data_IF_769732775005
#
_entry.id   IF_769732775005
#
_cell.length_a   1.000
_cell.length_b   1.000
_cell.length_c   1.000
_cell.angle_alpha   90.00
_cell.angle_beta   90.00
_cell.angle_gamma   90.00
#
_symmetry.space_group_name_H-M   'P 1'
#
loop_
_entity.id
_entity.type
_entity.pdbx_description
1 polymer ?
#
# COMPACT_ATOMS: atom_id res chain seq x y z
N UNK A 1 -31.57 45.79 38.30
CA UNK A 1 -30.95 45.11 36.80
C UNK A 1 -30.29 43.99 37.18
N UNK A 2 -30.88 43.06 37.36
CA UNK A 2 -30.11 41.62 37.82
C UNK A 2 -30.30 40.64 37.16
N UNK A 3 -31.02 40.06 35.82
CA UNK A 3 -31.10 38.91 35.56
C UNK A 3 -29.86 37.58 35.60
N UNK A 4 -29.30 37.14 36.68
CA UNK A 4 -28.52 36.09 36.65
C UNK A 4 -28.70 34.79 36.49
N UNK A 5 -29.69 34.38 36.09
CA UNK A 5 -30.17 33.17 35.40
C UNK A 5 -30.20 33.22 33.77
N UNK A 6 -30.72 34.34 33.28
CA UNK A 6 -30.18 34.32 31.86
C UNK A 6 -28.55 34.21 31.48
N UNK A 7 -27.95 35.20 32.22
CA UNK A 7 -26.56 34.92 32.26
C UNK A 7 -25.74 33.54 32.18
N UNK A 8 -26.13 33.04 32.92
CA UNK A 8 -25.74 31.87 33.70
C UNK A 8 -26.47 30.38 32.31
N UNK A 9 -27.64 30.50 31.97
CA UNK A 9 -27.99 29.56 31.16
C UNK A 9 -27.30 29.61 29.59
N UNK A 10 -27.14 31.07 29.13
CA UNK A 10 -26.46 30.96 28.26
C UNK A 10 -24.72 30.55 28.01
N UNK A 11 -24.12 30.52 29.84
CA UNK A 11 -23.10 30.43 29.51
C UNK A 11 -22.63 28.70 29.39
N UNK A 12 -23.94 27.94 30.30
CA UNK A 12 -23.85 26.66 29.86
C UNK A 12 -24.31 25.95 28.60
N UNK A 13 -24.73 26.82 28.07
CA UNK A 13 -25.06 26.43 26.23
C UNK A 13 -23.79 26.99 25.33
N UNK A 14 -23.59 27.66 25.79
CA UNK A 14 -21.92 28.32 24.94
C UNK A 14 -21.03 27.19 25.30
N UNK A 15 -20.61 26.58 26.26
CA UNK A 15 -19.72 25.66 26.67
C UNK A 15 -20.27 24.17 26.27
N UNK A 16 -21.34 24.14 26.31
CA UNK A 16 -22.34 22.61 25.66
C UNK A 16 -21.82 22.69 24.39
N UNK A 17 -21.84 23.94 23.57
CA UNK A 17 -21.53 23.64 22.14
C UNK A 17 -20.01 23.68 21.82
N UNK A 18 -19.40 24.24 23.16
CA UNK A 18 -17.76 24.29 22.63
C UNK A 18 -17.51 22.33 22.78
N UNK A 19 -17.84 21.67 24.01
CA UNK A 19 -17.73 20.45 23.96
C UNK A 19 -18.11 19.27 22.91
N UNK A 20 -19.26 19.85 22.49
CA UNK A 20 -19.90 18.78 21.03
C UNK A 20 -18.87 19.28 20.16
N UNK A 21 -18.50 20.50 19.59
CA UNK A 21 -16.95 20.55 18.54
C UNK A 21 -15.98 19.41 19.16
N UNK A 22 -15.70 19.92 20.12
CA UNK A 22 -14.67 18.92 20.91
C UNK A 22 -14.97 17.47 20.67
N UNK A 23 -15.62 16.74 20.97
CA UNK A 23 -15.96 15.74 20.73
C UNK A 23 -15.91 15.26 19.03
N UNK A 24 -16.89 15.62 18.34
CA UNK A 24 -17.25 15.63 17.19
C UNK A 24 -15.51 15.41 16.29
N UNK A 25 -14.83 16.47 16.25
CA UNK A 25 -13.38 16.71 16.17
C UNK A 25 -12.27 15.60 16.31
N UNK A 26 -12.46 15.23 17.76
CA UNK A 26 -11.92 13.97 18.33
C UNK A 26 -12.41 12.54 17.60
N UNK A 27 -13.73 12.68 17.43
CA UNK A 27 -13.98 11.67 17.12
C UNK A 27 -13.80 11.81 15.21
N UNK A 28 -14.13 12.20 14.62
CA UNK A 28 -13.20 12.26 13.21
C UNK A 28 -12.20 12.11 12.81
N UNK A 29 -11.08 12.85 14.23
CA UNK A 29 -9.45 12.26 13.94
C UNK A 29 -9.55 11.00 14.12
N UNK A 30 -9.94 9.99 15.36
CA UNK A 30 -9.82 8.81 15.58
C UNK A 30 -10.31 7.50 14.10
N UNK A 31 -11.32 8.43 13.20
CA UNK A 31 -11.40 7.23 12.77
C UNK A 31 -10.40 7.64 11.11
N UNK A 32 -10.08 8.86 11.09
CA UNK A 32 -8.56 9.26 10.08
C UNK A 32 -7.52 8.27 10.67
N UNK A 33 -6.91 7.99 11.93
CA UNK A 33 -6.21 7.76 12.32
C UNK A 33 -6.27 5.89 11.98
N UNK A 34 -7.39 5.35 12.55
CA UNK A 34 -7.61 4.07 12.50
C UNK A 34 -7.59 3.35 10.77
N UNK A 35 -7.76 4.35 9.81
CA UNK A 35 -8.04 4.02 8.66
C UNK A 35 -6.61 4.49 7.76
N UNK A 36 -5.81 5.34 8.26
CA UNK A 36 -4.28 5.50 8.41
C UNK A 36 -3.71 4.38 8.40
N UNK A 37 -3.84 3.36 9.73
CA UNK A 37 -3.20 2.59 10.32
C UNK A 37 -3.77 1.23 9.32
N UNK A 38 -4.84 1.17 8.67
CA UNK A 38 -5.06 -0.02 8.37
C UNK A 38 -4.89 -0.08 6.74
N UNK A 39 -4.52 1.19 6.47
CA UNK A 39 -3.27 1.17 4.63
C UNK A 39 -2.41 1.22 5.00
N UNK A 40 -1.44 1.50 5.88
CA UNK A 40 -0.11 1.00 6.57
C UNK A 40 -0.08 -0.57 6.96
N UNK A 41 -1.10 -1.37 7.34
CA UNK A 41 -0.85 -2.60 7.75
C UNK A 41 -1.29 -3.54 6.50
N UNK A 42 -2.33 -2.87 5.40
CA UNK A 42 -2.61 -3.36 3.73
C UNK A 42 -1.57 -3.40 3.42
N UNK A 43 -0.66 -1.95 3.28
CA UNK A 43 -0.18 -1.70 2.28
C UNK A 43 1.36 -2.44 2.58
N UNK A 44 1.56 -2.91 3.65
CA UNK A 44 2.71 -3.47 4.56
C UNK A 44 2.56 -5.05 4.24
N UNK A 45 1.16 -5.93 4.29
CA UNK A 45 1.67 -6.77 3.85
C UNK A 45 1.63 -7.21 2.04
N UNK A 46 0.96 -6.41 1.49
CA UNK A 46 1.22 -6.02 -0.13
C UNK A 46 2.75 -5.99 -0.50
N UNK A 47 3.46 -5.59 0.23
CA UNK A 47 4.47 -5.15 -0.18
C UNK A 47 5.31 -6.74 0.13
N UNK A 48 5.01 -7.00 0.88
CA UNK A 48 5.85 -8.95 0.92
C UNK A 48 5.35 -9.50 0.41
N UNK A 49 3.92 -9.62 -0.03
CA UNK A 49 3.47 -10.27 -1.32
C UNK A 49 4.24 -9.77 -2.76
N UNK A 50 4.20 -8.66 -2.74
CA UNK A 50 5.01 -8.10 -4.29
C UNK A 50 6.43 -8.42 -4.13
N UNK A 51 7.43 -8.34 -3.19
CA UNK A 51 8.41 -8.21 -3.07
C UNK A 51 9.06 -10.05 -2.92
N UNK A 52 8.44 -10.56 -2.36
CA UNK A 52 8.06 -12.30 -3.05
C UNK A 52 8.37 -12.85 -3.93
N UNK A 53 7.50 -12.08 -4.84
CA UNK A 53 6.46 -12.50 -6.46
C UNK A 53 7.64 -12.27 -7.10
N UNK A 54 8.64 -10.90 -6.80
CA UNK A 54 9.99 -10.39 -7.63
C UNK A 54 10.88 -11.62 -7.15
N UNK A 55 11.34 -12.25 -6.47
CA UNK A 55 11.72 -13.25 -5.63
C UNK A 55 11.62 -14.31 -6.79
N UNK A 56 10.53 -14.40 -6.67
CA UNK A 56 9.98 -15.93 -7.31
C UNK A 56 10.27 -15.50 -8.89
N UNK A 57 10.00 -14.49 -9.61
CA UNK A 57 10.49 -14.28 -10.66
C UNK A 57 11.79 -14.16 -11.30
N UNK A 58 12.47 -13.49 -10.26
CA UNK A 58 14.14 -13.71 -10.47
C UNK A 58 14.74 -15.05 -10.79
N UNK A 59 13.97 -15.90 -9.28
CA UNK A 59 14.70 -17.54 -9.66
C UNK A 59 14.08 -17.99 -11.14
N UNK A 60 12.77 -17.66 -11.53
CA UNK A 60 12.10 -18.45 -12.79
C UNK A 60 13.03 -17.90 -13.65
N UNK A 61 13.33 -16.76 -13.90
CA UNK A 61 13.90 -16.48 -14.71
C UNK A 61 15.79 -16.47 -14.73
N UNK A 62 16.27 -16.93 -13.74
CA UNK A 62 17.33 -17.48 -13.55
C UNK A 62 17.57 -19.07 -14.33
N UNK A 63 16.61 -19.70 -14.03
CA UNK A 63 16.40 -21.28 -14.61
C UNK A 63 15.64 -21.37 -15.83
N UNK A 64 14.97 -20.23 -16.31
CA UNK A 64 14.66 -20.65 -17.17
C UNK A 64 14.71 -18.88 -18.20
N UNK A 65 16.05 -18.27 -18.85
CA UNK A 65 15.50 -17.00 -19.50
C UNK A 65 15.31 -16.67 -20.36
N UNK A 66 14.23 -17.57 -20.86
CA UNK A 66 13.10 -17.26 -22.19
C UNK A 66 11.43 -17.64 -20.81
N UNK A 67 11.55 -17.26 -19.73
CA UNK A 67 10.36 -17.17 -19.08
C UNK A 67 9.65 -16.17 -19.31
N UNK A 68 8.15 -16.63 -19.69
CA UNK A 68 7.08 -15.33 -20.22
C UNK A 68 5.56 -15.61 -19.42
N UNK A 69 6.07 -16.42 -18.23
CA UNK A 69 4.78 -16.24 -17.82
C UNK A 69 4.08 -15.22 -17.11
N UNK A 70 3.07 -14.58 -17.04
CA UNK A 70 1.97 -13.18 -16.85
C UNK A 70 2.17 -13.39 -15.13
N UNK A 71 1.77 -14.43 -14.13
CA UNK A 71 1.30 -14.64 -12.87
C UNK A 71 2.45 -15.63 -12.38
N UNK A 72 2.13 -15.36 -10.51
CA UNK A 72 3.02 -16.40 -10.08
C UNK A 72 1.68 -16.11 -8.58
N UNK A 73 1.62 -17.55 -8.49
CA UNK A 73 0.39 -17.71 -7.12
C UNK A 73 1.20 -18.70 -6.45
N UNK A 74 0.73 -17.86 -4.99
CA UNK A 74 1.63 -18.41 -3.84
C UNK A 74 0.35 -18.73 -2.66
N UNK A 75 1.08 -19.57 -1.74
CA UNK A 75 -0.52 -20.02 -0.62
C UNK A 75 -0.84 -17.78 -0.16
N UNK A 76 0.31 -17.35 -0.05
CA UNK A 76 -0.90 -15.89 0.44
C UNK A 76 -1.65 -15.04 -0.76
N UNK A 77 -1.18 -15.36 -2.06
CA UNK A 77 -2.00 -14.38 -2.72
C UNK A 77 -1.85 -14.35 -4.25
N UNK A 78 -2.21 -14.07 -5.18
CA UNK A 78 -1.62 -14.00 -6.59
C UNK A 78 -0.87 -12.64 -6.91
N UNK A 79 0.16 -12.81 -7.69
CA UNK A 79 1.25 -11.27 -8.55
C UNK A 79 0.78 -11.53 -9.62
N UNK A 80 0.18 -10.60 -10.10
CA UNK A 80 0.31 -10.38 -12.11
C UNK A 80 1.86 -9.58 -12.07
N UNK A 81 2.13 -9.96 -13.54
CA UNK A 81 3.34 -9.72 -13.86
C UNK A 81 3.13 -8.90 -15.25
N UNK A 82 3.83 -7.99 -15.51
CA UNK A 82 3.56 -7.35 -16.48
C UNK A 82 5.18 -7.16 -17.36
N UNK A 83 5.44 -7.62 -18.68
CA UNK A 83 6.86 -7.33 -19.25
C UNK A 83 6.89 -6.01 -20.07
N UNK A 84 7.65 -5.08 -19.34
CA UNK A 84 7.96 -3.61 -20.22
C UNK A 84 8.70 -4.29 -21.51
N UNK A 85 10.35 -4.95 -21.08
CA UNK A 85 11.25 -5.61 -22.13
C UNK A 85 11.52 -6.75 -21.58
N UNK A 86 11.55 -8.37 -22.31
CA UNK A 86 11.84 -9.43 -21.91
C UNK A 86 13.07 -10.16 -23.31
N UNK A 87 14.07 -10.68 -22.59
CA UNK A 87 15.06 -10.95 -23.31
C UNK A 87 15.95 -11.78 -22.58
N UNK A 88 16.92 -12.37 -23.34
CA UNK A 88 17.71 -13.42 -22.31
C UNK A 88 19.14 -12.71 -21.34
N UNK A 89 19.09 -11.26 -21.75
CA UNK A 89 20.49 -10.54 -20.63
C UNK A 89 19.68 -9.43 -20.32
N UNK A 90 18.41 -8.94 -20.77
CA UNK A 90 17.91 -7.58 -19.94
C UNK A 90 16.64 -7.52 -19.96
N UNK A 91 15.91 -7.30 -18.70
CA UNK A 91 14.56 -7.37 -17.85
C UNK A 91 14.08 -6.11 -17.36
N UNK A 92 13.07 -6.05 -18.12
CA UNK A 92 11.92 -4.58 -17.09
C UNK A 92 10.80 -5.21 -17.17
N UNK A 93 10.10 -5.81 -15.96
CA UNK A 93 9.09 -5.94 -15.42
C UNK A 93 8.87 -5.48 -13.96
N UNK A 94 7.41 -5.04 -14.33
CA UNK A 94 6.39 -4.45 -13.20
C UNK A 94 5.58 -5.72 -12.94
N UNK A 95 6.06 -5.99 -11.50
CA UNK A 95 5.04 -7.22 -10.69
C UNK A 95 4.19 -6.53 -9.99
N UNK A 96 3.13 -6.65 -9.80
CA UNK A 96 1.86 -5.97 -8.62
C UNK A 96 1.19 -7.68 -8.27
N UNK A 97 0.44 -7.20 -7.46
CA UNK A 97 -0.63 -8.24 -6.65
C UNK A 97 -2.07 -8.14 -7.55
N UNK A 98 -2.80 -9.22 -7.88
CA UNK A 98 -3.64 -9.43 -8.32
C UNK A 98 -4.89 -9.33 -7.78
N UNK A 99 -6.09 -7.99 -7.89
CA UNK A 99 -7.60 -8.46 -7.36
C UNK A 99 -7.81 -7.30 -6.02
N UNK A 100 -6.83 -6.40 -6.01
CA UNK A 100 -6.67 -5.35 -5.27
C UNK A 100 -6.61 -4.06 -6.09
N UNK A 101 -7.49 -3.14 -5.11
CA UNK A 101 -7.46 -1.77 -6.21
C UNK A 101 -6.38 -0.51 -5.49
N UNK A 102 -5.78 -1.43 -4.31
CA UNK A 102 -4.96 -0.89 -3.37
C UNK A 102 -3.43 -1.72 -3.56
N UNK A 103 -3.51 -2.46 -4.59
CA UNK A 103 -2.33 -3.78 -4.64
C UNK A 103 -1.15 -2.70 -5.30
N UNK A 104 -0.48 -2.94 -4.25
CA UNK A 104 0.93 -2.42 -4.71
C UNK A 104 1.40 -3.05 -6.08
N UNK A 105 2.59 -1.83 -6.78
CA UNK A 105 2.84 -2.51 -7.75
C UNK A 105 4.95 -1.91 -7.58
N UNK A 106 5.32 -3.31 -8.07
CA UNK A 106 6.93 -2.75 -8.20
C UNK A 106 7.72 -3.04 -9.68
N UNK A 107 8.31 -1.63 -10.21
CA UNK A 107 9.33 -2.06 -11.21
C UNK A 107 10.40 -2.84 -10.72
N UNK A 108 10.89 -3.46 -11.78
CA UNK A 108 12.11 -4.35 -11.38
C UNK A 108 13.26 -4.00 -12.65
N UNK A 109 14.04 -3.91 -13.09
CA UNK A 109 15.02 -3.61 -13.49
C UNK A 109 16.55 -4.48 -13.79
N UNK A 110 16.55 -5.57 -13.94
CA UNK A 110 17.35 -6.43 -14.26
C UNK A 110 18.54 -7.20 -15.20
N UNK A 111 19.70 -7.58 -15.37
CA UNK A 111 20.58 -8.31 -16.43
C UNK A 111 20.10 -9.49 -15.67
N UNK A 112 20.40 -10.83 -16.82
CA UNK A 112 20.39 -12.30 -16.19
C UNK A 112 21.63 -12.49 -17.45
N UNK A 113 23.11 -12.35 -16.86
CA UNK A 113 24.35 -13.08 -17.44
C UNK A 113 24.73 -14.14 -16.70
N UNK A 114 25.80 -14.53 -16.30
CA UNK A 114 26.21 -15.36 -15.34
C UNK A 114 25.57 -15.61 -13.67
N UNK A 115 25.51 -14.23 -13.40
CA UNK A 115 24.74 -13.99 -12.37
C UNK A 115 23.20 -12.88 -12.62
N UNK A 116 22.47 -12.83 -12.03
CA UNK A 116 21.53 -11.88 -11.92
C UNK A 116 21.85 -10.80 -11.08
N UNK A 117 22.19 -9.45 -11.77
CA UNK A 117 22.46 -8.14 -11.32
C UNK A 117 21.03 -7.24 -11.53
N UNK A 118 20.90 -7.01 -9.99
CA UNK A 118 19.21 -6.14 -10.07
C UNK A 118 19.76 -4.40 -10.45
N UNK A 119 19.45 -4.06 -10.95
CA UNK A 119 19.76 -2.31 -11.88
C UNK A 119 18.41 -1.93 -11.52
N UNK A 120 17.47 -2.00 -10.82
CA UNK A 120 17.08 -1.04 -10.56
C UNK A 120 15.76 -1.63 -9.64
N UNK A 121 15.23 -1.14 -8.73
CA UNK A 121 14.02 -1.80 -7.53
C UNK A 121 12.97 -0.67 -7.20
N UNK A 122 11.94 -0.45 -8.52
CA UNK A 122 10.86 1.53 -7.47
C UNK A 122 9.50 0.45 -7.66
N UNK A 123 9.27 1.02 -6.64
CA UNK A 123 7.88 0.99 -6.29
C UNK A 123 6.93 2.13 -7.07
N UNK A 124 5.59 1.34 -7.89
CA UNK A 124 5.28 2.53 -8.68
C UNK A 124 3.71 2.74 -8.39
#
# INVERSE_FOLDING_TARGET
>A
MKYPGFATLSMVLIISAVLMVIVVTVSLLSVGEGQSALASELGGNDAYLVDGCVEDLLRKVHDNPSYAGTTITRPEGTCSISYTLSGPISWNVVVGESGTDFGRRVRVIFTCGQNITLTSWVEI
#
